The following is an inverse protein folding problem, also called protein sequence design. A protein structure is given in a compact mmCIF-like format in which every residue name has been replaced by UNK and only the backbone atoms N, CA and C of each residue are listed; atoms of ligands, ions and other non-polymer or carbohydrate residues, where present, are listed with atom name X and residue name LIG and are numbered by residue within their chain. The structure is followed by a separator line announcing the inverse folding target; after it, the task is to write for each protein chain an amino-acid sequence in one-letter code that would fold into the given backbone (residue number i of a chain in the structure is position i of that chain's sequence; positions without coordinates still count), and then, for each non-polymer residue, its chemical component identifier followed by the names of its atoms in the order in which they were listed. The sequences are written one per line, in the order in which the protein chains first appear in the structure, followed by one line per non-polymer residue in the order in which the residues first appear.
data_IF_989098455075
#
_entry.id   IF_989098455075
#
_cell.length_a   1.000
_cell.length_b   1.000
_cell.length_c   1.000
_cell.angle_alpha   90.00
_cell.angle_beta   90.00
_cell.angle_gamma   90.00
#
_symmetry.space_group_name_H-M   'P 1'
#
loop_
_entity.id
_entity.type
_entity.pdbx_description
1 polymer ?
#
# COMPACT_ATOMS: atom_id res chain seq x y z
N UNK A 1 28.82 -4.08 11.18
CA UNK A 1 28.02 -2.69 11.67
C UNK A 1 26.52 -3.34 11.65
N UNK A 2 25.74 -3.12 12.97
CA UNK A 2 24.36 -3.13 13.03
C UNK A 2 24.08 -2.87 11.66
N UNK A 3 23.39 -3.51 11.01
CA UNK A 3 22.54 -3.15 9.70
C UNK A 3 20.97 -2.82 9.97
N UNK A 4 20.34 -3.01 11.41
CA UNK A 4 19.12 -2.44 11.66
C UNK A 4 18.55 -1.15 11.30
N UNK A 5 19.02 -0.09 11.40
CA UNK A 5 19.44 1.21 11.21
C UNK A 5 19.40 1.43 9.93
N UNK A 6 19.73 0.83 8.77
CA UNK A 6 20.47 1.04 7.57
C UNK A 6 19.08 2.27 7.36
N UNK A 7 18.05 1.66 7.15
CA UNK A 7 16.98 2.44 6.11
C UNK A 7 16.46 3.94 7.31
N UNK A 8 16.62 3.41 8.50
CA UNK A 8 16.23 5.49 8.70
C UNK A 8 17.56 6.56 8.77
N UNK A 9 18.60 5.67 8.31
CA UNK A 9 19.75 6.58 8.28
C UNK A 9 20.23 7.22 6.67
N UNK A 10 19.14 6.64 5.77
CA UNK A 10 19.09 6.78 4.38
C UNK A 10 18.68 8.65 4.26
N UNK A 11 19.04 9.23 2.98
CA UNK A 11 18.99 10.57 2.35
C UNK A 11 17.70 10.27 2.43
N UNK A 12 16.49 11.27 2.61
CA UNK A 12 15.41 11.50 2.13
C UNK A 12 15.35 12.56 0.57
N UNK A 13 14.71 11.57 0.01
CA UNK A 13 14.30 12.69 -1.61
C UNK A 13 12.87 13.63 -1.19
N UNK A 14 12.87 14.68 -1.83
CA UNK A 14 12.10 15.89 -1.40
C UNK A 14 10.95 15.65 -2.94
N UNK A 15 11.39 15.12 -4.21
CA UNK A 15 10.21 14.83 -5.45
C UNK A 15 10.43 13.53 -5.69
N UNK A 16 8.95 13.16 -6.06
CA UNK A 16 8.74 12.16 -6.82
C UNK A 16 9.44 12.04 -8.20
N UNK A 17 9.87 12.43 -8.71
CA UNK A 17 10.45 12.14 -10.15
C UNK A 17 12.29 12.23 -9.86
N UNK A 18 12.73 12.57 -8.82
CA UNK A 18 14.22 11.79 -8.17
C UNK A 18 14.14 10.30 -7.91
N UNK A 19 13.08 9.56 -8.06
CA UNK A 19 13.22 8.34 -8.25
C UNK A 19 13.81 7.75 -9.34
N UNK A 20 13.49 8.46 -10.67
CA UNK A 20 14.23 8.17 -12.18
C UNK A 20 15.59 8.61 -12.19
N UNK A 21 16.25 8.79 -10.83
CA UNK A 21 17.78 8.96 -10.84
C UNK A 21 18.79 7.31 -9.73
N UNK A 22 19.32 6.78 -10.60
CA UNK A 22 19.36 5.10 -9.91
C UNK A 22 20.32 5.61 -8.90
N UNK A 23 21.08 6.89 -8.98
CA UNK A 23 22.10 7.17 -7.91
C UNK A 23 21.76 7.54 -6.23
N UNK A 24 20.36 7.29 -6.36
CA UNK A 24 19.61 7.67 -5.16
C UNK A 24 19.12 6.43 -4.07
N UNK A 25 19.44 5.49 -5.42
CA UNK A 25 19.12 4.17 -4.76
C UNK A 25 20.74 3.56 -3.84
N UNK A 26 20.36 2.64 -2.88
CA UNK A 26 21.27 1.94 -2.00
C UNK A 26 20.77 0.53 -1.55
N UNK A 27 22.16 0.14 -1.87
CA UNK A 27 21.81 -1.65 -1.71
C UNK A 27 21.02 -1.96 -0.09
N UNK A 28 20.24 -3.15 -0.36
CA UNK A 28 19.37 -3.38 0.75
C UNK A 28 20.43 -4.30 1.33
N UNK A 29 21.14 -4.50 2.78
CA UNK A 29 21.60 -4.65 3.78
C UNK A 29 21.48 -6.76 3.04
N UNK A 30 22.49 -7.51 2.63
CA UNK A 30 22.28 -8.85 2.97
C UNK A 30 21.43 -9.85 3.47
N UNK A 31 22.05 -9.58 5.04
CA UNK A 31 21.59 -10.67 6.18
C UNK A 31 19.72 -10.42 6.31
N UNK A 32 19.39 -9.07 5.47
CA UNK A 32 17.96 -8.82 5.35
C UNK A 32 17.26 -10.23 4.69
N UNK A 33 15.78 -10.00 5.37
CA UNK A 33 15.19 -10.59 4.42
C UNK A 33 13.56 -9.29 3.63
N UNK A 34 13.26 -10.22 2.91
CA UNK A 34 12.14 -9.28 2.29
C UNK A 34 10.33 -10.37 2.65
N UNK A 35 9.44 -9.61 3.57
CA UNK A 35 8.45 -10.65 3.61
C UNK A 35 7.51 -9.72 2.35
N UNK A 36 6.88 -11.44 1.79
CA UNK A 36 5.79 -10.82 1.08
C UNK A 36 4.33 -11.69 1.28
N UNK A 37 3.57 -11.12 1.25
CA UNK A 37 2.18 -11.24 1.98
C UNK A 37 1.11 -11.23 0.35
N UNK A 38 -0.04 -11.75 -0.17
CA UNK A 38 -0.60 -11.72 -1.45
C UNK A 38 -2.15 -12.81 -0.96
N UNK A 39 -2.89 -12.46 -1.14
CA UNK A 39 -3.99 -12.56 -1.14
C UNK A 39 -4.41 -13.68 -2.40
N UNK A 40 -4.41 -14.89 -2.33
CA UNK A 40 -4.28 -15.77 -3.44
C UNK A 40 -6.25 -15.67 -4.10
N UNK A 41 -6.07 -15.77 -5.24
CA UNK A 41 -7.40 -15.22 -6.34
C UNK A 41 -8.39 -14.10 -5.84
N UNK A 42 -7.29 -13.22 -5.46
CA UNK A 42 -7.98 -11.54 -4.94
C UNK A 42 -8.48 -10.73 -6.20
N UNK A 43 -8.17 -11.02 -7.24
CA UNK A 43 -9.16 -10.75 -8.08
C UNK A 43 -10.82 -11.43 -7.84
N UNK A 44 -10.74 -12.78 -8.13
CA UNK A 44 -11.77 -13.25 -7.58
C UNK A 44 -12.77 -12.68 -6.31
N UNK A 45 -12.20 -12.37 -5.60
CA UNK A 45 -12.55 -12.15 -4.36
C UNK A 45 -13.02 -10.33 -4.08
N UNK A 46 -12.10 -9.36 -4.72
CA UNK A 46 -12.61 -8.17 -5.88
C UNK A 46 -14.00 -8.32 -6.39
N UNK A 47 -14.05 -9.02 -7.69
CA UNK A 47 -15.40 -9.31 -8.34
C UNK A 47 -16.69 -9.49 -7.64
N UNK A 48 -16.33 -10.43 -6.55
CA UNK A 48 -17.76 -10.44 -5.43
C UNK A 48 -17.90 -9.61 -4.35
N UNK A 49 -17.15 -8.28 -4.47
CA UNK A 49 -17.64 -7.07 -3.61
C UNK A 49 -16.88 -7.13 -2.71
N UNK A 50 -15.64 -8.22 -2.14
CA UNK A 50 -14.90 -7.91 -1.15
C UNK A 50 -13.63 -7.10 -1.39
N UNK A 51 -13.19 -6.10 -1.65
CA UNK A 51 -12.72 -5.48 -2.21
C UNK A 51 -11.86 -4.32 -1.22
N UNK A 52 -13.00 -4.45 -0.47
CA UNK A 52 -12.51 -3.51 1.29
C UNK A 52 -11.75 -4.26 2.28
N UNK A 53 -12.31 -6.28 2.01
CA UNK A 53 -11.68 -6.93 2.99
C UNK A 53 -10.32 -7.39 2.38
N UNK A 54 -10.15 -7.37 1.39
CA UNK A 54 -8.53 -7.32 0.32
C UNK A 54 -7.57 -6.47 0.82
N UNK A 55 -7.94 -5.35 0.77
CA UNK A 55 -7.42 -4.50 1.04
C UNK A 55 -7.20 -3.93 2.34
N UNK A 56 -8.03 -4.37 3.76
CA UNK A 56 -7.77 -4.41 4.92
C UNK A 56 -6.57 -5.40 5.14
N UNK A 57 -6.99 -6.64 4.88
CA UNK A 57 -5.76 -7.78 4.91
C UNK A 57 -4.16 -7.42 4.81
N UNK A 58 -4.21 -6.91 3.11
CA UNK A 58 -3.43 -6.36 2.94
C UNK A 58 -1.91 -5.63 3.97
N UNK A 59 -3.31 -4.21 4.48
CA UNK A 59 -2.93 -3.40 5.54
C UNK A 59 -2.48 -4.09 6.61
N UNK A 60 -3.42 -4.90 7.26
CA UNK A 60 -2.73 -5.94 8.63
C UNK A 60 -1.49 -6.55 8.18
N UNK A 61 -1.14 -7.27 7.65
CA UNK A 61 -0.07 -7.96 6.96
C UNK A 61 1.30 -6.40 7.66
N UNK A 62 0.96 -5.53 7.50
CA UNK A 62 1.96 -4.13 7.35
C UNK A 62 1.77 -3.66 8.83
N UNK A 63 0.71 -3.95 9.74
CA UNK A 63 0.49 -2.91 10.19
C UNK A 63 1.14 -3.99 11.87
N UNK A 64 0.95 -5.21 11.66
CA UNK A 64 1.76 -5.75 12.83
C UNK A 64 3.50 -6.49 12.45
N UNK A 65 3.72 -6.00 11.32
CA UNK A 65 5.11 -5.81 11.66
C UNK A 65 5.57 -4.78 12.39
N UNK A 66 5.11 -3.82 11.69
CA UNK A 66 5.03 -1.90 12.19
C UNK A 66 5.24 -2.18 13.84
N UNK A 67 4.04 -2.63 14.53
CA UNK A 67 4.40 -2.64 15.68
C UNK A 67 5.32 -3.77 16.43
N UNK A 68 5.34 -4.96 15.47
CA UNK A 68 6.41 -5.72 16.22
C UNK A 68 7.88 -5.03 16.19
N UNK A 69 8.19 -4.17 15.05
CA UNK A 69 9.42 -3.37 15.17
C UNK A 69 9.45 -2.69 16.23
N UNK A 70 8.82 -2.26 16.43
CA UNK A 70 8.40 -0.47 17.58
C UNK A 70 8.95 0.54 16.77
N UNK A 71 9.90 1.42 16.77
CA UNK A 71 9.88 2.74 16.94
C UNK A 71 11.02 2.32 15.42
N UNK A 72 11.25 1.64 15.10
CA UNK A 72 12.35 0.95 14.06
C UNK A 72 12.00 1.10 13.02
N UNK A 73 12.43 2.45 11.79
CA UNK A 73 11.65 2.18 10.68
C UNK A 73 12.45 1.47 9.53
N UNK A 74 11.41 0.64 8.88
CA UNK A 74 11.57 -0.40 8.10
C UNK A 74 10.68 0.05 6.57
N UNK A 75 11.57 -0.39 5.43
CA UNK A 75 10.97 -0.40 4.65
C UNK A 75 9.25 -0.73 4.00
N UNK A 76 8.38 -0.33 3.35
CA UNK A 76 7.50 -1.60 2.73
C UNK A 76 6.96 -0.56 1.52
N UNK A 77 6.02 -1.91 1.19
CA UNK A 77 5.29 -1.39 0.00
C UNK A 77 3.87 -1.88 0.22
N UNK A 78 2.44 -1.09 0.26
CA UNK A 78 1.43 -1.95 0.17
C UNK A 78 0.61 -2.10 -1.63
N UNK A 79 0.73 -3.46 -1.65
CA UNK A 79 0.33 -3.54 -3.27
C UNK A 79 -1.43 -3.55 -3.02
N UNK A 80 -2.36 -3.38 -2.59
CA UNK A 80 -3.63 -3.17 -2.46
C UNK A 80 -4.12 -4.76 -1.89
N UNK A 81 -3.64 -5.91 -2.08
CA UNK A 81 -4.06 -7.22 -2.49
C UNK A 81 -3.20 -8.16 -0.78
N UNK A 82 -2.19 -7.24 -0.64
CA UNK A 82 -0.30 -8.50 0.18
C UNK A 82 -0.03 -6.65 0.05
N UNK A 83 1.53 -7.06 0.64
CA UNK A 83 2.67 -6.42 0.69
C UNK A 83 3.72 -6.76 0.84
N UNK A 84 4.95 -5.86 0.50
CA UNK A 84 6.34 -6.27 0.28
C UNK A 84 6.80 -5.34 1.10
N UNK A 85 7.27 -6.12 2.64
CA UNK A 85 8.33 -5.73 3.65
C UNK A 85 9.71 -5.85 4.07
N UNK A 86 10.79 -5.02 4.24
CA UNK A 86 11.84 -5.99 4.38
C UNK A 86 12.09 -5.52 5.85
N UNK A 87 12.58 -6.75 6.30
CA UNK A 87 12.90 -6.45 7.60
C UNK A 87 14.34 -7.33 8.36
N UNK A 88 14.87 -6.87 9.34
CA UNK A 88 16.44 -7.24 9.46
C UNK A 88 16.05 -8.61 10.50
N UNK A 89 16.91 -9.54 10.60
CA UNK A 89 16.93 -10.76 10.51
C UNK A 89 16.52 -11.39 11.68
N UNK A 90 16.90 -10.33 12.98
CA UNK A 90 16.58 -10.81 14.23
C UNK A 90 14.79 -10.25 14.23
N UNK A 91 14.25 -10.04 13.80
CA UNK A 91 12.74 -9.65 14.03
C UNK A 91 11.93 -11.03 12.87
N UNK A 92 12.53 -11.94 12.42
CA UNK A 92 12.27 -12.68 11.46
C UNK A 92 11.34 -13.52 12.60
N UNK A 93 11.48 -14.33 13.28
CA UNK A 93 10.97 -15.06 14.11
C UNK A 93 9.70 -14.64 14.38
N UNK A 94 9.49 -13.36 15.05
CA UNK A 94 8.46 -12.78 15.63
C UNK A 94 7.44 -12.43 14.70
N UNK A 95 7.59 -12.14 13.28
CA UNK A 95 7.12 -11.40 12.23
C UNK A 95 6.62 -12.87 11.42
N UNK A 96 7.11 -14.05 11.52
CA UNK A 96 6.67 -15.65 11.48
C UNK A 96 5.14 -15.61 12.34
N UNK A 97 5.11 -15.26 13.42
CA UNK A 97 3.87 -15.55 14.20
C UNK A 97 3.18 -14.70 14.22
N UNK A 98 3.52 -13.31 13.90
CA UNK A 98 2.19 -12.26 13.95
C UNK A 98 1.60 -12.67 12.48
N UNK A 99 2.25 -12.89 11.36
CA UNK A 99 1.80 -13.08 10.01
C UNK A 99 0.83 -14.35 9.44
N UNK A 100 1.36 -15.38 10.43
CA UNK A 100 0.36 -16.85 10.73
C UNK A 100 -0.68 -15.95 11.54
N UNK A 101 -1.01 -15.31 12.69
CA UNK A 101 -2.08 -14.65 13.38
C UNK A 101 -3.00 -14.26 11.71
N UNK A 102 -2.42 -13.24 11.33
CA UNK A 102 -3.29 -12.46 10.25
C UNK A 102 -3.62 -13.15 9.05
N UNK A 103 -2.99 -15.17 8.83
CA UNK A 103 -3.34 -16.02 8.12
C UNK A 103 -4.23 -16.04 8.80
N UNK A 104 -4.30 -17.02 9.80
CA UNK A 104 -5.58 -17.15 10.44
C UNK A 104 -6.86 -16.54 10.53
N UNK A 105 -6.33 -15.24 10.82
CA UNK A 105 -7.80 -14.27 10.81
C UNK A 105 -8.51 -14.40 9.31
N UNK A 106 -7.42 -14.28 8.79
CA UNK A 106 -7.94 -14.24 7.37
C UNK A 106 -8.80 -14.95 6.93
N UNK A 107 -8.54 -16.48 7.67
CA UNK A 107 -8.94 -18.03 6.79
C UNK A 107 -10.60 -17.44 7.46
N UNK A 108 -10.74 -17.46 8.85
CA UNK A 108 -11.62 -17.91 9.91
C UNK A 108 -12.64 -16.59 9.87
N UNK A 109 -12.27 -15.43 9.61
CA UNK A 109 -12.84 -14.37 9.32
C UNK A 109 -13.75 -13.34 8.59
N UNK A 110 -12.76 -13.92 7.25
CA UNK A 110 -12.65 -13.20 6.00
C UNK A 110 -13.41 -14.03 4.66
N UNK A 111 -12.93 -15.23 4.87
CA UNK A 111 -12.89 -16.49 3.91
C UNK A 111 -12.08 -16.03 2.75
N UNK A 112 -10.91 -15.81 3.68
CA UNK A 112 -9.65 -15.33 2.07
C UNK A 112 -8.61 -16.40 2.65
N UNK A 113 -7.44 -16.47 1.30
CA UNK A 113 -6.47 -17.24 1.77
C UNK A 113 -5.54 -16.16 1.46
N UNK A 114 -4.79 -15.88 2.98
CA UNK A 114 -3.55 -14.85 2.67
C UNK A 114 -2.42 -15.98 2.83
N UNK A 115 -1.27 -15.90 1.31
CA UNK A 115 -0.27 -16.49 1.26
C UNK A 115 0.73 -15.31 2.27
N UNK A 116 1.90 -16.33 2.83
CA UNK A 116 3.44 -15.55 3.56
C UNK A 116 4.27 -16.26 2.49
N UNK A 117 5.14 -15.70 2.56
CA UNK A 117 6.65 -15.98 2.03
C UNK A 117 7.47 -14.86 2.63
N UNK A 118 8.28 -15.62 3.40
CA UNK A 118 9.92 -14.96 4.13
C UNK A 118 11.28 -14.99 3.26
N UNK A 119 11.46 -14.42 2.48
CA UNK A 119 12.36 -14.66 1.27
C UNK A 119 13.94 -13.90 1.81
N UNK A 120 15.28 -14.58 2.22
CA UNK A 120 16.47 -14.19 2.87
C UNK A 120 16.96 -13.10 1.17
N UNK A 121 17.93 -12.13 1.20
CA UNK A 121 18.00 -11.47 0.15
C UNK A 121 19.34 -12.14 -0.37
N UNK A 122 19.73 -13.29 0.42
CA UNK A 122 20.55 -14.07 -0.04
C UNK A 122 20.10 -14.63 -1.51
N UNK A 123 18.81 -15.22 -1.19
CA UNK A 123 18.07 -15.71 -2.19
C UNK A 123 18.19 -15.17 -2.84
N UNK A 124 17.99 -14.05 -3.19
CA UNK A 124 17.34 -13.08 -4.72
C UNK A 124 18.73 -12.58 -5.22
N UNK A 125 19.76 -12.72 -4.26
CA UNK A 125 21.32 -12.11 -4.98
C UNK A 125 21.44 -12.07 -6.08
N UNK A 126 21.60 -14.18 -6.42
CA UNK A 126 22.09 -14.72 -7.48
C UNK A 126 21.35 -14.07 -8.77
N UNK A 127 20.06 -13.85 -8.76
CA UNK A 127 19.57 -13.08 -10.10
C UNK A 127 19.07 -11.50 -10.05
N UNK A 128 18.97 -10.99 -8.88
CA UNK A 128 18.29 -10.00 -9.19
C UNK A 128 19.05 -8.98 -7.59
N UNK A 129 19.13 -7.83 -7.61
CA UNK A 129 19.13 -6.77 -6.48
C UNK A 129 18.26 -6.26 -5.80
N UNK A 130 18.03 -5.76 -4.74
CA UNK A 130 17.00 -4.73 -3.98
C UNK A 130 17.83 -3.52 -3.05
N UNK A 131 17.29 -2.33 -4.59
CA UNK A 131 18.12 -1.38 -3.89
C UNK A 131 16.74 -0.40 -3.34
N UNK A 132 17.09 0.62 -2.60
CA UNK A 132 15.81 1.32 -2.09
C UNK A 132 16.14 3.05 -1.48
N UNK A 133 15.14 3.48 -2.14
CA UNK A 133 15.41 4.96 -1.86
C UNK A 133 14.59 5.11 -0.56
N UNK A 134 14.19 7.03 -0.33
CA UNK A 134 13.34 6.70 0.59
C UNK A 134 13.42 8.35 0.61
N UNK A 135 11.51 8.89 0.10
CA UNK A 135 11.19 9.77 -0.32
C UNK A 135 9.96 10.22 0.79
N UNK A 136 10.35 11.50 0.69
CA UNK A 136 9.09 12.15 1.75
C UNK A 136 8.18 12.33 1.13
N UNK A 137 6.48 12.14 1.69
CA UNK A 137 5.23 12.34 1.27
C UNK A 137 4.81 13.49 2.10
N UNK A 138 5.06 13.68 3.59
CA UNK A 138 4.24 14.76 4.18
C UNK A 138 5.71 14.73 5.67
N UNK A 139 5.37 15.78 6.11
CA UNK A 139 6.09 15.94 7.72
C UNK A 139 5.90 14.22 8.14
N UNK A 140 4.53 13.44 8.17
CA UNK A 140 4.32 12.89 8.51
C UNK A 140 4.63 11.30 8.52
N UNK A 141 5.04 11.42 6.86
CA UNK A 141 5.03 9.50 6.54
C UNK A 141 6.53 10.26 5.00
N UNK A 142 7.43 9.24 5.03
CA UNK A 142 8.29 8.81 4.35
C UNK A 142 8.11 7.51 3.36
N UNK A 143 8.07 7.38 2.34
CA UNK A 143 8.07 6.06 1.70
C UNK A 143 8.97 5.42 1.03
N UNK A 144 8.79 4.47 1.64
CA UNK A 144 10.26 3.42 0.82
C UNK A 144 9.87 2.94 -1.07
N UNK A 145 11.00 3.27 -1.51
CA UNK A 145 10.97 2.95 -3.16
C UNK A 145 12.02 2.18 -3.56
N UNK A 146 10.89 1.52 -4.37
CA UNK A 146 12.00 0.14 -4.41
C UNK A 146 12.93 -0.39 -5.78
N UNK A 147 13.52 -0.79 -5.94
CA UNK A 147 13.99 -1.27 -7.48
C UNK A 147 15.36 -2.48 -7.59
N UNK A 148 15.16 -3.04 -8.72
CA UNK A 148 16.38 -4.08 -8.97
C UNK A 148 16.13 -5.10 -9.08
N UNK A 149 14.31 -5.37 -9.20
CA UNK A 149 13.64 -6.31 -9.63
C UNK A 149 13.53 -7.90 -8.79
N UNK A 150 14.09 -7.56 -7.68
CA UNK A 150 14.32 -8.50 -5.94
C UNK A 150 12.89 -8.86 -5.66
N UNK A 151 12.41 -7.85 -5.81
CA UNK A 151 10.68 -7.96 -4.86
C UNK A 151 9.84 -8.75 -5.94
N UNK A 152 9.75 -8.46 -7.12
CA UNK A 152 9.12 -9.24 -8.04
C UNK A 152 9.52 -10.21 -7.82
N UNK A 153 11.07 -10.85 -7.97
CA UNK A 153 11.48 -12.27 -8.27
C UNK A 153 11.02 -12.86 -6.63
N UNK A 154 10.99 -12.24 -5.44
CA UNK A 154 10.53 -13.22 -4.04
C UNK A 154 9.22 -13.04 -4.23
N UNK A 155 8.29 -11.97 -5.46
CA UNK A 155 6.81 -12.48 -5.09
C UNK A 155 6.62 -13.52 -6.10
N UNK A 156 7.25 -13.80 -6.69
CA UNK A 156 7.37 -14.91 -7.95
C UNK A 156 7.68 -16.55 -7.13
N UNK A 157 8.88 -16.21 -6.49
CA UNK A 157 9.49 -17.52 -5.19
C UNK A 157 8.05 -17.86 -4.60
N UNK A 158 7.37 -17.05 -4.03
CA UNK A 158 6.36 -17.55 -2.51
C UNK A 158 4.98 -17.75 -3.44
N UNK A 159 4.65 -17.14 -4.63
CA UNK A 159 3.56 -18.03 -5.63
C UNK A 159 3.34 -18.85 -6.70
N UNK A 160 5.13 -19.46 -6.39
CA UNK A 160 5.11 -20.83 -7.62
C UNK A 160 5.08 -22.18 -6.56
N UNK A 161 4.39 -22.70 -7.00
CA UNK A 161 4.10 -24.05 -6.34
C UNK A 161 5.04 -24.89 -5.97
N UNK A 162 6.13 -24.81 -6.69
CA UNK A 162 7.87 -25.34 -6.50
C UNK A 162 8.58 -24.99 -5.70
N UNK A 163 8.47 -23.62 -5.30
CA UNK A 163 9.36 -23.20 -4.24
C UNK A 163 8.50 -22.53 -3.05
N UNK A 164 7.16 -22.06 -3.01
CA UNK A 164 6.56 -21.72 -2.05
C UNK A 164 6.64 -22.48 -0.49
N UNK A 165 6.53 -23.63 -0.52
CA UNK A 165 6.98 -23.89 0.81
C UNK A 165 8.72 -23.87 1.50
N UNK A 166 9.44 -23.77 0.55
CA UNK A 166 10.47 -23.53 1.37
C UNK A 166 10.83 -21.69 1.48
N UNK A 167 9.92 -21.14 1.56
CA UNK A 167 9.91 -19.97 2.15
C UNK A 167 8.09 -18.76 2.99
N UNK A 168 7.68 -20.42 3.12
CA UNK A 168 6.77 -20.52 3.88
C UNK A 168 6.80 -20.53 5.49
N UNK A 169 6.06 -19.43 6.35
CA UNK A 169 6.14 -19.90 7.94
C UNK A 169 6.33 -20.93 8.50
N UNK A 170 7.37 -21.36 9.28
CA UNK A 170 7.06 -23.34 9.62
C UNK A 170 6.79 -23.05 10.92
N UNK A 171 6.14 -22.36 11.61
CA UNK A 171 5.80 -21.76 13.15
C UNK A 171 4.34 -23.02 13.13
N UNK A 172 4.04 -22.80 14.05
CA UNK A 172 2.28 -23.62 14.17
C UNK A 172 1.89 -22.44 14.29
N UNK A 173 0.52 -21.99 14.47
CA UNK A 173 -0.46 -20.96 14.47
C UNK A 173 -1.03 -21.29 15.99
N UNK A 174 -0.94 -22.22 16.65
CA UNK A 174 -1.35 -22.40 18.01
C UNK A 174 -0.37 -21.03 18.64
N UNK A 175 0.61 -20.59 18.11
CA UNK A 175 1.59 -19.34 19.39
C UNK A 175 1.94 -18.09 18.09
N UNK A 176 0.46 -17.94 17.05
CA UNK A 176 0.48 -16.92 16.68
C UNK A 176 0.00 -15.83 17.26
N UNK A 177 0.18 -14.54 17.12
CA UNK A 177 0.25 -13.57 18.27
C UNK A 177 0.24 -12.57 17.37
N UNK A 178 -0.45 -11.57 17.17
CA UNK A 178 -0.94 -10.21 16.40
C UNK A 178 -1.32 -8.68 16.69
N UNK A 179 -0.68 -7.57 16.99
CA UNK A 179 -0.90 -6.59 17.62
C UNK A 179 -1.10 -5.73 16.23
N UNK A 180 -2.91 -5.28 16.57
CA UNK A 180 -3.59 -4.44 14.94
C UNK A 180 -3.79 -3.14 15.22
N UNK A 181 -2.93 -2.76 16.53
CA UNK A 181 -3.31 -1.30 16.98
C UNK A 181 -2.70 -0.17 15.93
N UNK A 182 -4.06 0.65 15.79
CA UNK A 182 -3.55 1.66 14.84
C UNK A 182 -4.09 1.42 13.67
N UNK A 183 -4.73 0.00 12.92
CA UNK A 183 -5.30 -0.17 12.09
C UNK A 183 -6.94 0.72 11.84
N UNK A 184 -7.02 1.72 10.78
CA UNK A 184 -8.11 2.57 11.08
C UNK A 184 -8.78 2.18 9.50
N UNK A 185 -9.88 1.68 9.47
CA UNK A 185 -11.06 1.92 8.89
C UNK A 185 -12.23 2.54 8.46
N UNK A 186 -12.19 3.76 9.14
CA UNK A 186 -13.24 4.85 9.60
C UNK A 186 -13.60 5.99 8.64
N UNK A 187 -12.96 5.92 7.24
CA UNK A 187 -13.66 7.09 6.59
C UNK A 187 -14.10 6.32 5.78
N UNK A 188 -15.62 6.77 5.09
CA UNK A 188 -16.12 6.34 3.94
C UNK A 188 -15.90 6.35 2.45
N UNK A 189 -16.46 6.23 1.23
CA UNK A 189 -15.18 6.25 0.22
C UNK A 189 -15.79 7.05 0.12
N UNK A 190 -14.23 7.45 -0.78
CA UNK A 190 -14.15 9.66 -1.32
C UNK A 190 -14.42 9.64 -2.55
N UNK A 191 -15.68 10.65 -2.80
CA UNK A 191 -15.70 10.76 -3.86
C UNK A 191 -15.08 11.67 -4.80
N UNK A 192 -14.68 11.53 -6.19
CA UNK A 192 -13.63 12.41 -6.81
C UNK A 192 -13.88 13.74 -6.95
N UNK A 193 -12.95 14.40 -6.46
CA UNK A 193 -12.86 16.01 -6.94
C UNK A 193 -13.38 16.24 -8.66
N UNK A 194 -13.14 15.43 -9.53
CA UNK A 194 -13.05 15.50 -10.71
C UNK A 194 -14.20 14.90 -11.32
N UNK A 195 -14.02 14.30 -12.46
CA UNK A 195 -15.02 13.33 -12.84
C UNK A 195 -14.83 12.07 -12.56
N UNK A 196 -13.92 11.76 -12.49
CA UNK A 196 -13.14 10.02 -12.49
C UNK A 196 -12.08 10.00 -11.11
N UNK A 197 -11.46 8.75 -11.11
CA UNK A 197 -10.40 8.18 -10.44
C UNK A 197 -9.86 7.27 -10.99
N UNK A 198 -8.91 7.24 -11.21
CA UNK A 198 -7.61 6.50 -12.46
C UNK A 198 -6.99 6.10 -11.42
N UNK A 199 -6.91 4.79 -11.57
CA UNK A 199 -5.76 3.60 -11.09
C UNK A 199 -5.14 3.46 -12.03
N UNK A 200 -3.80 3.41 -12.03
CA UNK A 200 -3.11 3.76 -13.11
C UNK A 200 -2.13 2.47 -12.66
N UNK A 201 -0.97 1.51 -13.75
CA UNK A 201 0.05 0.88 -13.27
C UNK A 201 0.60 1.43 -14.89
N UNK A 202 2.51 1.62 -14.91
CA UNK A 202 3.24 1.21 -16.04
C UNK A 202 4.41 0.93 -15.18
N UNK A 203 4.17 -0.31 -16.74
CA UNK A 203 5.90 -0.86 -16.13
C UNK A 203 6.62 -0.34 -17.54
N UNK A 204 7.81 -0.35 -17.23
CA UNK A 204 8.87 0.30 -18.88
C UNK A 204 9.43 -1.23 -18.96
N UNK A 205 9.75 -1.51 -20.24
CA UNK A 205 10.60 -2.32 -20.87
C UNK A 205 11.76 -1.88 -21.79
N UNK A 206 13.13 -1.40 -20.96
CA UNK A 206 14.11 -1.02 -21.85
C UNK A 206 15.35 -2.08 -22.07
N UNK A 207 16.19 -2.20 -22.83
CA UNK A 207 17.44 -3.06 -23.18
C UNK A 207 18.52 -2.55 -21.91
N UNK A 208 18.15 -1.50 -21.28
CA UNK A 208 19.30 -0.51 -20.17
C UNK A 208 18.74 -0.02 -19.31
N UNK A 209 19.42 0.28 -17.86
CA UNK A 209 18.59 1.24 -17.15
C UNK A 209 18.59 2.45 -17.22
N UNK A 210 19.45 3.29 -17.89
CA UNK A 210 19.39 4.56 -18.70
C UNK A 210 18.03 4.78 -18.94
N UNK A 211 17.70 4.02 -19.73
CA UNK A 211 16.67 3.81 -20.27
C UNK A 211 15.38 3.92 -20.23
N UNK A 212 15.52 2.89 -19.25
CA UNK A 212 14.12 2.68 -18.33
C UNK A 212 14.11 3.92 -17.30
N UNK A 213 15.17 4.35 -16.87
CA UNK A 213 15.24 5.54 -16.06
C UNK A 213 14.21 6.83 -16.54
N UNK A 214 14.88 7.24 -18.02
CA UNK A 214 14.53 8.41 -18.70
C UNK A 214 13.14 8.00 -19.28
N UNK A 215 12.81 6.80 -19.50
CA UNK A 215 11.77 6.59 -20.16
C UNK A 215 10.17 6.71 -18.51
N UNK A 216 10.72 6.13 -17.62
CA UNK A 216 10.17 6.64 -16.26
C UNK A 216 9.78 7.89 -15.89
N UNK A 217 10.86 8.70 -16.09
CA UNK A 217 10.75 10.19 -16.34
C UNK A 217 9.96 10.87 -17.06
N UNK A 218 10.08 10.54 -18.63
CA UNK A 218 9.37 10.80 -19.58
C UNK A 218 7.51 10.86 -19.06
N UNK A 219 7.48 9.65 -18.70
CA UNK A 219 6.13 9.43 -18.23
C UNK A 219 5.33 9.88 -16.86
N UNK A 220 6.07 10.28 -16.24
CA UNK A 220 6.00 11.06 -14.82
C UNK A 220 5.67 12.45 -15.11
N UNK A 221 6.81 13.10 -16.01
CA UNK A 221 6.52 14.15 -16.47
C UNK A 221 5.45 14.54 -17.46
N UNK A 222 5.45 13.58 -18.27
CA UNK A 222 3.56 14.01 -19.13
C UNK A 222 2.24 13.56 -18.42
N UNK A 223 2.74 12.34 -16.72
CA UNK A 223 1.35 12.54 -16.13
C UNK A 223 0.82 13.83 -15.52
N UNK A 224 2.20 14.47 -14.87
CA UNK A 224 2.14 15.84 -14.82
C UNK A 224 1.87 16.82 -15.32
N UNK A 225 1.75 16.90 -16.89
CA UNK A 225 1.71 17.88 -17.57
C UNK A 225 -0.16 18.19 -18.25
N UNK A 226 -0.43 16.31 -17.63
CA UNK A 226 -1.58 16.46 -18.19
C UNK A 226 -2.60 17.04 -17.09
N UNK A 227 -1.83 16.23 -16.24
CA UNK A 227 -3.21 16.41 -14.21
C UNK A 227 -3.12 17.18 -13.79
N UNK A 228 -1.57 18.25 -13.80
CA UNK A 228 -1.41 18.88 -13.01
C UNK A 228 -0.52 18.22 -12.29
N UNK A 229 0.08 19.00 -10.74
CA UNK A 229 0.84 18.63 -10.39
C UNK A 229 0.14 18.69 -8.44
N UNK A 230 0.76 18.08 -7.79
CA UNK A 230 0.46 17.95 -6.00
C UNK A 230 -1.27 18.06 -5.90
N UNK A 231 -2.09 18.99 -5.26
CA UNK A 231 -3.29 19.18 -4.94
C UNK A 231 -4.07 18.91 -6.16
N UNK A 232 -3.63 19.15 -7.27
CA UNK A 232 -4.58 19.40 -8.66
C UNK A 232 -4.81 17.79 -9.14
N UNK A 233 -4.06 16.88 -8.93
CA UNK A 233 -4.62 15.46 -9.17
C UNK A 233 -4.55 14.56 -8.07
N UNK A 234 -4.60 14.96 -7.07
CA UNK A 234 -5.02 14.10 -5.67
C UNK A 234 -6.11 14.00 -5.49
N UNK A 235 -6.04 11.90 -5.19
CA UNK A 235 -7.52 11.57 -5.33
C UNK A 235 -8.03 11.57 -3.65
N UNK A 236 -8.00 12.11 -2.74
CA UNK A 236 -8.32 11.92 -1.44
C UNK A 236 -7.61 14.01 -1.18
N UNK A 237 -9.26 14.78 -1.12
CA UNK A 237 -9.50 16.04 -0.77
C UNK A 237 -10.20 16.46 0.77
N UNK A 238 -9.49 17.06 1.07
CA UNK A 238 -10.16 17.44 2.54
C UNK A 238 -11.50 17.63 2.61
N UNK A 239 -12.29 18.34 1.75
CA UNK A 239 -13.68 18.24 1.96
C UNK A 239 -15.01 17.24 1.15
N UNK A 240 -13.69 16.82 0.94
CA UNK A 240 -14.67 14.91 0.63
C UNK A 240 -14.39 13.82 1.64
N UNK A 241 -13.24 14.50 2.45
CA UNK A 241 -13.16 13.10 3.75
C UNK A 241 -14.31 13.52 4.68
N UNK A 242 -15.10 12.07 4.96
CA UNK A 242 -16.25 12.14 5.82
C UNK A 242 -16.04 10.76 6.47
N UNK A 243 -16.38 10.73 8.09
CA UNK A 243 -16.16 9.51 8.85
C UNK A 243 -17.31 8.62 8.20
N UNK A 244 -17.53 7.55 8.67
CA UNK A 244 -18.13 6.48 8.49
C UNK A 244 -19.08 5.68 9.97
N UNK A 245 -20.61 5.63 9.77
CA UNK A 245 -21.18 5.22 10.42
C UNK A 245 -21.88 4.35 10.37
N UNK A 246 -22.36 4.02 9.45
CA UNK A 246 -22.59 2.79 8.69
C UNK A 246 -22.00 1.52 8.71
N UNK A 247 -22.78 0.36 9.33
CA UNK A 247 -22.22 -1.06 9.70
C UNK A 247 -21.75 -1.52 8.80
N UNK A 248 -21.82 -1.37 7.25
CA UNK A 248 -21.11 -2.25 6.46
C UNK A 248 -19.80 -1.31 5.99
N UNK A 249 -19.65 -0.22 6.37
CA UNK A 249 -17.80 0.26 6.40
C UNK A 249 -16.85 0.61 7.35
N UNK A 250 -18.05 -0.05 8.89
CA UNK A 250 -17.09 -0.14 9.94
C UNK A 250 -16.85 -1.96 10.02
N UNK A 251 -17.39 -2.83 9.52
CA UNK A 251 -17.63 -4.54 9.72
C UNK A 251 -15.98 -4.99 9.33
N UNK A 252 -15.14 -4.34 8.28
CA UNK A 252 -13.78 -5.00 7.96
C UNK A 252 -12.82 -4.76 9.51
N UNK A 253 -13.54 -3.85 9.99
CA UNK A 253 -12.49 -3.06 11.21
C UNK A 253 -12.94 -4.12 12.51
N UNK A 254 -14.01 -4.02 12.40
CA UNK A 254 -14.96 -4.74 13.61
C UNK A 254 -14.38 -6.15 13.41
N UNK A 255 -14.38 -6.65 12.55
CA UNK A 255 -14.12 -8.19 12.61
C UNK A 255 -12.25 -8.56 12.90
N UNK A 256 -11.11 -7.50 12.38
CA UNK A 256 -10.30 -8.02 12.77
C UNK A 256 -9.90 -7.38 14.48
N UNK A 257 -10.44 -6.49 14.97
CA UNK A 257 -10.12 -6.70 16.28
C UNK A 257 -11.15 -7.25 17.34
N UNK A 258 -11.97 -7.19 17.08
CA UNK A 258 -13.02 -8.90 17.47
C UNK A 258 -13.29 -10.27 17.17
N UNK A 259 -11.75 -10.67 16.40
CA UNK A 259 -11.51 -11.65 15.63
C UNK A 259 -11.69 -13.02 16.86
N UNK A 260 -12.38 -13.86 16.47
CA UNK A 260 -12.36 -14.98 17.81
C UNK A 260 -13.90 -14.35 19.10
N UNK A 261 -13.89 -13.64 19.35
CA UNK A 261 -14.92 -12.80 20.54
C UNK A 261 -15.98 -12.89 20.39
N UNK A 262 -16.52 -13.45 19.16
CA UNK A 262 -17.81 -13.69 19.24
C UNK A 262 -19.13 -12.73 18.84
N UNK A 263 -19.87 -12.70 17.99
CA UNK A 263 -21.41 -11.78 17.84
C UNK A 263 -21.17 -10.64 18.66
N UNK A 264 -21.53 -10.74 19.84
CA UNK A 264 -21.31 -9.54 21.03
C UNK A 264 -20.53 -8.52 21.51
N UNK A 265 -19.36 -8.84 21.76
CA UNK A 265 -18.42 -8.35 21.28
C UNK A 265 -18.31 -7.46 19.73
N UNK A 266 -18.14 -8.20 19.23
CA UNK A 266 -18.63 -7.66 17.40
C UNK A 266 -19.15 -6.11 17.72
N UNK A 267 -20.47 -6.60 18.26
CA UNK A 267 -21.73 -5.84 18.25
C UNK A 267 -21.03 -4.43 19.32
N UNK A 268 -20.35 -4.66 20.64
CA UNK A 268 -19.81 -3.98 21.06
C UNK A 268 -18.88 -2.94 20.70
N UNK A 269 -17.96 -3.53 19.89
CA UNK A 269 -17.05 -2.88 19.17
C UNK A 269 -17.44 -2.23 18.11
N UNK A 270 -18.51 -2.57 17.32
CA UNK A 270 -19.02 -1.26 16.67
C UNK A 270 -19.58 -0.01 17.17
N UNK A 271 -19.85 -0.13 17.88
CA UNK A 271 -20.49 0.86 19.08
C UNK A 271 -19.20 1.80 19.61
N UNK A 272 -18.36 1.05 19.89
CA UNK A 272 -17.20 1.95 20.09
C UNK A 272 -16.73 3.02 19.13
N UNK A 273 -16.68 1.76 17.96
CA UNK A 273 -16.62 2.71 17.28
C UNK A 273 -17.08 4.27 16.51
N UNK A 274 -18.20 4.00 16.59
CA UNK A 274 -19.57 5.15 16.49
C UNK A 274 -19.55 6.16 17.37
N UNK A 275 -19.17 5.82 18.27
CA UNK A 275 -18.46 7.05 19.55
C UNK A 275 -17.50 7.59 19.21
N UNK A 276 -16.50 6.99 18.93
CA UNK A 276 -15.30 7.54 18.81
C UNK A 276 -15.47 8.43 17.17
N UNK A 277 -15.66 7.30 16.40
CA UNK A 277 -15.95 8.99 15.13
C UNK A 277 -17.18 9.82 15.14
N UNK A 278 -17.83 9.89 16.32
CA UNK A 278 -18.59 10.80 16.30
C UNK A 278 -18.23 11.70 17.58
N UNK A 279 -17.21 11.56 18.26
CA UNK A 279 -16.10 12.55 19.03
C UNK A 279 -15.67 13.46 17.85
N UNK A 280 -14.66 12.22 16.88
CA UNK A 280 -13.90 12.91 15.78
C UNK A 280 -14.55 14.20 15.06
N UNK A 281 -16.01 13.59 14.60
CA UNK A 281 -16.60 14.33 14.19
C UNK A 281 -16.94 15.66 14.65
N UNK A 282 -17.35 16.04 16.00
CA UNK A 282 -17.60 16.84 16.93
C UNK A 282 -15.56 17.69 16.93
N UNK A 283 -15.11 17.06 17.39
CA UNK A 283 -13.50 17.88 17.35
C UNK A 283 -13.16 18.49 16.44
N UNK A 284 -13.48 17.98 15.17
CA UNK A 284 -12.74 18.51 13.91
C UNK A 284 -13.93 19.59 13.77
N UNK A 285 -15.28 19.31 13.73
CA UNK A 285 -15.88 20.55 13.47
C UNK A 285 -16.50 21.89 14.47
N UNK A 286 -15.68 21.54 15.49
CA UNK A 286 -15.25 22.88 16.69
C UNK A 286 -14.35 23.20 16.71
N UNK A 287 -13.03 22.41 15.39
CA UNK A 287 -11.37 22.74 16.38
C UNK A 287 -10.77 22.66 17.29
N UNK A 288 -11.32 21.46 17.81
CA UNK A 288 -10.93 21.23 19.57
C UNK A 288 -9.58 21.08 19.52
N UNK A 289 -8.85 21.42 20.82
CA UNK A 289 -7.21 20.78 21.00
C UNK A 289 -7.24 20.08 22.00
N UNK A 290 -6.35 18.66 21.52
CA UNK A 290 -6.23 18.05 23.26
C UNK A 290 -4.96 18.37 22.73
N UNK A 291 -4.04 18.66 23.98
CA UNK A 291 -2.74 18.59 24.03
C UNK A 291 -2.26 20.07 22.80
N UNK A 292 -1.19 19.49 22.41
CA UNK A 292 -0.26 20.42 21.53
C UNK A 292 -1.12 20.06 19.95
N UNK A 293 -2.09 19.17 19.71
CA UNK A 293 -2.89 18.56 18.41
C UNK A 293 -4.16 19.37 18.55
N UNK A 294 -4.46 19.94 17.53
CA UNK A 294 -5.64 20.62 16.25
C UNK A 294 -6.48 19.95 15.91
N UNK A 295 -7.51 19.45 16.04
CA UNK A 295 -8.27 18.69 15.18
C UNK A 295 -9.11 19.00 14.12
N UNK A 296 -9.23 19.88 14.01
CA UNK A 296 -9.27 21.06 13.05
C UNK A 296 -8.66 20.96 11.64
N UNK A 297 -7.06 20.35 11.84
CA UNK A 297 -6.64 20.12 10.92
C UNK A 297 -6.34 18.35 9.99
N UNK A 298 -6.85 17.78 11.17
CA UNK A 298 -7.03 16.14 10.84
C UNK A 298 -7.00 15.61 9.56
N UNK A 299 -8.02 16.35 8.78
CA UNK A 299 -8.29 16.18 7.44
C UNK A 299 -7.32 16.34 6.46
N UNK A 300 -6.49 17.92 6.76
CA UNK A 300 -5.46 17.76 5.92
C UNK A 300 -4.29 16.89 6.24
N UNK A 301 -3.99 16.92 7.75
CA UNK A 301 -2.68 16.03 8.32
C UNK A 301 -3.13 14.63 7.24
N UNK A 302 -4.41 13.81 7.21
CA UNK A 302 -4.65 12.76 6.17
C UNK A 302 -4.68 12.86 4.80
N UNK A 303 -4.86 13.84 4.58
CA UNK A 303 -4.86 14.38 2.79
C UNK A 303 -3.25 13.79 2.50
N UNK A 304 -2.45 14.77 3.39
CA UNK A 304 -1.00 15.37 3.24
C UNK A 304 -0.20 13.34 3.31
N UNK A 305 -0.22 12.44 4.34
CA UNK A 305 -0.16 11.54 4.02
C UNK A 305 -0.73 10.56 3.44
N UNK A 306 -1.43 10.69 2.43
CA UNK A 306 -1.64 9.58 1.57
C UNK A 306 -0.59 9.13 0.56
N UNK A 307 -0.77 7.80 0.39
CA UNK A 307 0.00 6.97 -0.40
C UNK A 307 -0.43 6.85 -1.66
N UNK A 308 -0.57 7.68 -2.76
CA UNK A 308 -1.26 8.02 -4.20
C UNK A 308 -0.30 7.85 -5.20
N UNK A 309 0.99 7.87 -4.98
CA UNK A 309 2.70 7.53 -5.63
C UNK A 309 3.28 6.44 -5.41
N UNK A 310 3.08 5.33 -6.03
CA UNK A 310 4.10 4.06 -5.57
C UNK A 310 5.17 3.80 -6.61
N UNK A 311 6.42 3.44 -6.11
CA UNK A 311 7.20 2.75 -7.30
C UNK A 311 7.81 1.53 -6.63
N UNK A 312 7.98 0.38 -6.76
CA UNK A 312 8.88 -0.74 -7.10
C UNK A 312 8.95 -1.64 -8.00
N UNK A 313 9.76 -0.92 -8.86
CA UNK A 313 10.35 -1.60 -10.49
C UNK A 313 9.04 -1.04 -11.24
N UNK A 314 8.00 -0.61 -10.93
CA UNK A 314 6.50 -0.85 -11.81
C UNK A 314 6.02 0.77 -11.08
N UNK A 315 5.62 1.59 -11.84
CA UNK A 315 4.61 2.95 -11.66
C UNK A 315 3.10 2.48 -11.40
N UNK A 316 3.27 3.29 -9.92
CA UNK A 316 2.08 3.35 -9.57
C UNK A 316 0.97 4.29 -8.85
N UNK A 317 -0.47 4.75 -9.42
CA UNK A 317 -0.54 6.09 -9.14
C UNK A 317 -1.81 6.21 -8.97
N UNK A 318 -3.06 6.33 -7.85
CA UNK A 318 -4.13 6.71 -7.84
C UNK A 318 -4.71 8.38 -8.20
N UNK A 319 -5.25 8.94 -9.23
CA UNK A 319 -4.94 9.98 -9.47
C UNK A 319 -6.54 10.36 -9.91
N UNK A 320 -7.23 11.71 -9.60
CA UNK A 320 -8.58 12.13 -9.55
C UNK A 320 -8.61 13.26 -10.89
N UNK A 321 -9.18 13.31 -11.63
CA UNK A 321 -9.13 13.74 -13.16
C UNK A 321 -10.71 14.26 -14.06
N UNK A 322 -9.85 14.36 -15.08
CA UNK A 322 -11.24 14.58 -16.14
C UNK A 322 -11.06 13.54 -17.25
N UNK A 323 -12.29 13.08 -17.62
CA UNK A 323 -12.26 11.70 -18.92
C UNK A 323 -11.21 12.20 -20.05
N UNK A 324 -11.54 13.97 -20.53
CA UNK A 324 -9.88 14.22 -21.61
C UNK A 324 -9.05 13.80 -21.05
N UNK A 325 -8.70 13.96 -19.82
CA UNK A 325 -6.86 13.81 -19.19
C UNK A 325 -6.92 12.41 -19.16
N UNK A 326 -7.26 11.81 -19.10
CA UNK A 326 -7.39 10.32 -19.53
C UNK A 326 -7.09 9.88 -20.58
N UNK A 327 -8.15 10.11 -21.85
CA UNK A 327 -7.89 9.91 -22.81
C UNK A 327 -6.67 10.42 -23.35
N UNK A 328 -6.21 11.44 -23.37
CA UNK A 328 -4.59 12.08 -23.52
C UNK A 328 -3.99 11.28 -22.76
N UNK A 329 -3.86 10.83 -21.62
CA UNK A 329 -2.80 9.98 -21.09
C UNK A 329 -2.55 8.66 -21.83
N UNK A 330 -4.17 8.14 -22.38
CA UNK A 330 -4.02 6.59 -22.66
C UNK A 330 -3.54 6.09 -24.20
N UNK A 331 -3.75 7.10 -24.88
CA UNK A 331 -3.11 7.79 -26.46
C UNK A 331 -1.76 7.88 -26.29
N UNK A 332 -1.25 8.56 -25.25
CA UNK A 332 0.46 8.61 -25.35
C UNK A 332 1.02 7.25 -24.52
N UNK A 333 -0.04 6.96 -23.64
CA UNK A 333 0.54 5.13 -22.99
C UNK A 333 0.41 4.36 -24.20
N UNK A 334 -0.27 3.98 -24.71
CA UNK A 334 -1.09 3.08 -26.12
C UNK A 334 0.18 3.46 -27.19
N UNK A 335 0.96 4.54 -27.61
CA UNK A 335 2.02 4.97 -28.41
C UNK A 335 3.62 4.51 -28.01
N UNK A 336 3.33 4.67 -26.70
CA UNK A 336 4.72 3.89 -26.48
C UNK A 336 4.20 2.28 -26.27
N UNK A 337 3.24 1.49 -25.84
CA UNK A 337 3.55 0.68 -26.10
C UNK A 337 3.57 -0.01 -27.36
N UNK A 338 2.98 0.20 -28.54
CA UNK A 338 3.29 -0.22 -29.75
C UNK A 338 4.42 -0.02 -29.99
N UNK A 339 5.53 1.21 -29.53
CA UNK A 339 6.59 1.18 -29.72
C UNK A 339 7.58 0.05 -28.76
N UNK A 340 6.87 -0.57 -28.18
CA UNK A 340 7.24 -1.99 -27.62
C UNK A 340 8.41 -1.50 -26.14
N UNK A 341 8.24 -0.23 -26.00
CA UNK A 341 8.92 0.38 -24.46
C UNK A 341 8.49 0.36 -23.27
N UNK A 342 6.95 -0.09 -23.08
CA UNK A 342 6.18 0.19 -21.99
C UNK A 342 4.94 -0.96 -22.08
N UNK A 343 4.32 -1.52 -20.93
CA UNK A 343 3.37 -1.85 -20.74
C UNK A 343 2.39 -1.02 -19.80
N UNK A 344 1.24 -0.92 -19.71
CA UNK A 344 0.12 -0.24 -18.60
C UNK A 344 -1.17 -0.78 -18.46
N UNK A 345 -1.76 -0.89 -17.33
CA UNK A 345 -3.20 -0.88 -17.49
C UNK A 345 -3.92 0.14 -16.51
N UNK A 346 -5.12 0.12 -16.54
CA UNK A 346 -5.76 1.20 -15.24
C UNK A 346 -7.46 1.01 -15.34
N UNK A 347 -7.79 1.35 -14.15
CA UNK A 347 -8.93 1.09 -14.08
C UNK A 347 -9.41 2.41 -13.28
N UNK A 348 -10.61 2.68 -13.89
CA UNK A 348 -11.57 3.69 -13.55
C UNK A 348 -12.86 4.28 -12.87
N UNK A 349 -12.71 4.75 -12.05
CA UNK A 349 -14.13 4.51 -10.65
C UNK A 349 -14.33 6.29 -10.48
N UNK A 350 -15.61 6.03 -9.63
CA UNK A 350 -15.77 7.38 -9.52
C UNK A 350 -15.86 7.40 -8.25
N UNK A 351 -14.62 6.88 -7.06
CA UNK A 351 -14.40 6.98 -5.96
C UNK A 351 -13.07 6.16 -5.62
N UNK A 352 -12.46 7.03 -4.05
CA UNK A 352 -11.66 6.04 -3.53
C UNK A 352 -11.59 5.49 -2.54
N UNK A 353 -11.05 4.24 -1.87
CA UNK A 353 -11.30 3.83 -0.69
C UNK A 353 -9.66 3.89 -0.01
N UNK A 354 -10.14 4.12 1.32
CA UNK A 354 -8.26 4.63 2.26
C UNK A 354 -8.71 3.80 3.12
N UNK A 355 -7.48 3.22 3.61
CA UNK A 355 -7.22 1.66 4.46
C UNK A 355 -6.06 2.88 5.75
N UNK A 356 -6.07 3.12 6.79
CA UNK A 356 -5.52 3.96 7.97
C UNK A 356 -4.75 3.04 8.64
N UNK A 357 -3.05 3.24 8.62
CA UNK A 357 -2.67 2.69 9.85
C UNK A 357 -1.90 4.44 10.36
N UNK A 358 -2.54 4.24 11.94
CA UNK A 358 -2.31 5.82 12.25
C UNK A 358 -1.86 5.07 13.86
N UNK A 359 -0.14 5.91 13.85
CA UNK A 359 0.09 5.42 15.55
C UNK A 359 0.13 6.33 16.06
N UNK A 360 0.41 7.73 16.03
CA UNK A 360 0.20 9.51 16.15
C UNK A 360 -0.62 9.77 15.49
N UNK A 361 -1.51 10.58 15.69
CA UNK A 361 -2.55 11.73 15.21
C UNK A 361 -1.71 12.75 14.47
N UNK A 362 -0.80 13.36 15.22
CA UNK A 362 0.09 14.59 14.78
C UNK A 362 1.27 13.91 14.43
N UNK A 363 1.96 12.90 14.56
CA UNK A 363 3.15 11.82 14.03
C UNK A 363 2.18 10.76 12.76
N UNK A 364 3.20 9.91 12.94
CA UNK A 364 3.52 8.47 12.64
C UNK A 364 2.22 8.45 11.66
N UNK A 365 1.55 8.23 10.60
CA UNK A 365 0.50 7.92 9.99
C UNK A 365 1.09 7.50 8.36
N UNK A 366 0.01 6.71 7.75
CA UNK A 366 0.07 6.76 6.53
C UNK A 366 -1.71 5.93 5.95
N UNK A 367 -2.07 6.45 5.17
CA UNK A 367 -2.90 5.97 4.49
C UNK A 367 -2.80 6.06 2.91
N UNK A 368 -3.12 4.37 2.32
CA UNK A 368 -3.24 3.47 1.27
C UNK A 368 -4.84 3.91 0.87
N UNK A 369 -3.91 4.66 -0.40
CA UNK A 369 -5.30 4.76 -1.33
C UNK A 369 -5.29 3.60 -2.60
N UNK A 370 -6.22 3.74 -3.01
CA UNK A 370 -6.57 2.63 -4.42
C UNK A 370 -8.18 3.58 -4.75
N UNK A 371 -8.30 2.96 -6.05
CA UNK A 371 -9.62 3.13 -7.10
C UNK A 371 -10.58 2.72 -6.29
N UNK A 372 -11.68 2.86 -6.30
CA UNK A 372 -13.24 1.63 -6.00
C UNK A 372 -13.13 0.67 -6.99
N UNK A 373 -13.74 -0.05 -6.71
CA UNK A 373 -14.51 -0.79 -7.33
C UNK A 373 -13.20 -2.31 -8.17
N UNK A 374 -12.49 -2.24 -7.45
CA UNK A 374 -11.26 -3.03 -7.98
C UNK A 374 -9.86 -2.43 -8.44
N UNK A 375 -9.52 -1.16 -8.60
CA UNK A 375 -8.04 -0.32 -8.56
C UNK A 375 -7.29 -0.84 -8.92
N UNK A 376 -6.17 -0.57 -8.44
CA UNK A 376 -5.00 -1.46 -8.33
C UNK A 376 -5.07 -3.36 -9.27
N UNK A 377 -5.77 -4.02 -8.84
CA UNK A 377 -6.31 -5.08 -8.89
C UNK A 377 -6.72 -5.17 -10.51
N UNK A 378 -7.52 -4.62 -10.99
CA UNK A 378 -8.18 -4.75 -11.87
C UNK A 378 -7.19 -3.87 -13.13
N UNK A 379 -6.66 -2.66 -12.81
CA UNK A 379 -5.76 -2.11 -13.95
C UNK A 379 -4.16 -3.02 -13.64
N UNK A 380 -4.01 -4.29 -13.05
CA UNK A 380 -3.25 -5.15 -13.44
C UNK A 380 -3.71 -6.53 -14.22
N UNK A 381 -5.05 -6.42 -13.85
CA UNK A 381 -5.34 -7.45 -14.78
C UNK A 381 -5.20 -7.41 -16.70
N UNK A 382 -6.00 -5.70 -16.45
CA UNK A 382 -5.45 -5.14 -17.87
C UNK A 382 -4.39 -5.33 -18.22
N UNK A 383 -3.34 -4.92 -17.62
CA UNK A 383 -1.90 -4.82 -18.35
C UNK A 383 -1.31 -6.12 -18.84
N UNK A 384 -2.14 -7.71 -17.61
CA UNK A 384 -1.22 -8.87 -18.01
C UNK A 384 -2.38 -9.59 -19.09
N UNK A 385 -3.75 -9.15 -19.41
CA UNK A 385 -4.09 -9.25 -20.79
C UNK A 385 -3.29 -8.49 -22.35
N UNK A 386 -2.56 -7.64 -21.94
CA UNK A 386 -1.89 -6.26 -23.00
C UNK A 386 -0.27 -7.08 -23.25
N UNK A 387 0.31 -7.49 -21.59
CA UNK A 387 1.35 -8.55 -22.13
C UNK A 387 1.26 -9.87 -22.86
N UNK A 388 -0.16 -9.94 -22.90
CA UNK A 388 0.03 -11.39 -23.54
C UNK A 388 -0.90 -11.42 -25.23
N UNK A 389 -0.80 -9.96 -25.57
CA UNK A 389 -1.29 -9.87 -26.96
C UNK A 389 0.17 -9.24 -28.30
#
# INVERSE_FOLDING_TARGET
MNSDKFYANLPVLENFVDITNGENFYPVPQDWAVIITDIADSTKAIETGKYKDVNLLGACSIIVILNLVGELEIPFVFGGDGASILIPPKFIPDAERALLAVQKMASEEFNLNLRIGIVPLEAIASNYDIRIAKLRISDNYTQAILRGGGISYATTLVKDKSTNSLYSPKLNHQYAIADFSGLECRWQDIPTRHEEILSLIVQVTAPSQTQIDNLYREVINQIDHIYGKGTECHPVVTENLQLAFQRKSLLSETRVFAAFQGRIKQTLYLWKLRLINLLGLVFMTFNIKTGSFNWGDYKQIVSEATDFKKFDDVLRMVISGKTKQRHKLTDYLEKKFQEGRLVYGFHVSDRALMTCLVFERDGRQVHFVDGADGGYALAAKQMKELMKS
#
